data_IF_856730894818
#
_entry.id   IF_856730894818
#
_cell.length_a   1.000
_cell.length_b   1.000
_cell.length_c   1.000
_cell.angle_alpha   90.00
_cell.angle_beta   90.00
_cell.angle_gamma   90.00
#
_symmetry.space_group_name_H-M   'P 1'
#
loop_
_entity.id
_entity.type
_entity.pdbx_description
1 polymer ?
#
# COMPACT_ATOMS: atom_id res chain seq x y z
N UNK A 1 -21.68 -18.10 47.24
CA UNK A 1 -20.20 -17.03 47.47
C UNK A 1 -19.55 -16.73 46.71
N UNK A 2 -19.59 -15.25 47.44
CA UNK A 2 -18.94 -13.94 46.11
C UNK A 2 -18.50 -14.39 44.76
N UNK A 3 -19.29 -12.90 44.31
CA UNK A 3 -19.16 -11.43 43.90
C UNK A 3 -18.56 -11.13 42.64
N UNK A 4 -18.48 -10.69 41.58
CA UNK A 4 -19.23 -9.08 41.59
C UNK A 4 -19.72 -8.66 40.43
N UNK A 5 -21.16 -8.01 40.24
CA UNK A 5 -21.74 -6.78 39.93
C UNK A 5 -21.46 -6.07 39.68
N UNK A 6 -21.01 -5.85 38.27
CA UNK A 6 -20.34 -5.01 37.34
C UNK A 6 -21.12 -3.90 37.31
N UNK A 7 -21.91 -3.18 38.35
CA UNK A 7 -22.36 -1.55 38.36
C UNK A 7 -21.92 -0.81 37.94
N UNK A 8 -21.87 -0.62 36.17
CA UNK A 8 -21.69 0.76 35.81
C UNK A 8 -22.65 1.68 36.00
N UNK A 9 -21.97 2.62 36.52
CA UNK A 9 -22.44 3.93 37.05
C UNK A 9 -22.66 4.83 35.74
N UNK A 10 -24.27 4.90 35.82
CA UNK A 10 -24.59 6.08 35.13
C UNK A 10 -24.75 7.23 35.81
N UNK A 11 -23.94 7.51 35.81
CA UNK A 11 -23.92 9.16 36.28
C UNK A 11 -24.50 10.05 35.35
N UNK A 12 -26.06 10.55 36.08
CA UNK A 12 -26.68 11.04 34.57
C UNK A 12 -25.55 12.58 34.22
N UNK A 13 -25.96 12.23 33.00
CA UNK A 13 -25.96 13.43 32.00
C UNK A 13 -28.01 13.73 31.99
N UNK A 14 -27.83 15.34 32.98
CA UNK A 14 -29.37 15.85 32.96
C UNK A 14 -29.10 16.81 31.89
N UNK A 15 -29.33 16.37 30.56
CA UNK A 15 -29.33 17.36 29.65
C UNK A 15 -30.43 18.37 30.30
N UNK A 16 -30.07 20.13 30.61
CA UNK A 16 -31.03 20.52 30.91
C UNK A 16 -31.60 21.31 29.80
N UNK A 17 -33.02 20.94 29.03
CA UNK A 17 -33.38 21.25 27.65
C UNK A 17 -33.13 22.65 27.94
N UNK A 18 -32.43 23.29 27.23
CA UNK A 18 -33.00 24.93 26.66
C UNK A 18 -33.80 24.83 26.13
N UNK A 19 -34.84 25.55 26.29
CA UNK A 19 -36.36 25.62 25.89
C UNK A 19 -36.09 26.11 24.67
N UNK A 20 -36.94 25.93 23.65
CA UNK A 20 -36.83 25.43 22.33
C UNK A 20 -37.52 26.99 21.69
N UNK A 21 -37.05 28.48 22.54
CA UNK A 21 -37.25 29.75 22.03
C UNK A 21 -35.80 30.29 22.52
N UNK A 22 -35.34 30.89 21.55
CA UNK A 22 -34.64 31.88 21.22
C UNK A 22 -33.05 31.24 20.33
N UNK A 23 -32.95 30.54 20.27
CA UNK A 23 -31.83 30.40 18.81
C UNK A 23 -32.35 30.69 17.62
N UNK A 24 -31.93 31.89 17.51
CA UNK A 24 -31.99 32.44 15.83
C UNK A 24 -30.90 31.49 15.48
N UNK A 25 -31.14 30.69 14.32
CA UNK A 25 -30.10 29.92 13.15
C UNK A 25 -28.95 30.90 13.03
N UNK A 26 -28.33 31.86 13.40
CA UNK A 26 -26.86 32.37 13.34
C UNK A 26 -26.41 32.09 14.81
N UNK A 27 -26.81 31.67 16.08
CA UNK A 27 -26.20 31.18 17.40
C UNK A 27 -25.40 30.01 17.63
N UNK A 28 -25.67 29.13 16.76
CA UNK A 28 -25.25 27.74 17.03
C UNK A 28 -23.94 27.28 16.21
N UNK A 29 -23.03 28.63 15.60
CA UNK A 29 -22.06 28.08 15.22
C UNK A 29 -20.90 27.82 15.99
N UNK A 30 -20.60 26.64 16.35
CA UNK A 30 -19.11 25.95 16.64
C UNK A 30 -18.01 26.56 16.02
N UNK A 31 -17.06 27.36 17.15
CA UNK A 31 -15.77 27.84 16.97
C UNK A 31 -15.40 27.20 15.87
N UNK A 32 -14.65 27.67 14.45
CA UNK A 32 -14.43 26.86 13.47
C UNK A 32 -12.58 26.52 14.25
N UNK A 33 -12.59 25.23 14.38
CA UNK A 33 -11.89 24.03 14.33
C UNK A 33 -10.49 24.46 13.64
N UNK A 34 -9.15 24.90 14.77
CA UNK A 34 -8.03 25.07 14.60
C UNK A 34 -7.71 24.14 13.39
N UNK A 35 -7.33 24.63 11.76
CA UNK A 35 -6.93 23.58 10.74
C UNK A 35 -5.57 23.05 11.17
N UNK A 36 -5.37 22.26 10.98
CA UNK A 36 -4.10 21.59 11.03
C UNK A 36 -3.28 21.50 9.83
N UNK A 37 -2.60 21.99 10.03
CA UNK A 37 -1.16 22.12 8.24
C UNK A 37 -1.77 21.47 7.86
N UNK A 38 -2.12 21.37 6.70
CA UNK A 38 -2.36 20.54 5.62
C UNK A 38 -1.07 19.35 5.41
N UNK A 39 -1.79 18.02 5.95
CA UNK A 39 -0.73 16.73 6.00
C UNK A 39 0.02 16.93 4.54
N UNK A 40 1.35 16.97 4.86
CA UNK A 40 2.76 16.51 3.76
C UNK A 40 2.28 15.58 2.66
N UNK A 41 1.82 15.76 1.74
CA UNK A 41 1.33 14.88 0.34
C UNK A 41 2.69 14.12 -0.13
N UNK A 42 2.33 13.05 0.28
CA UNK A 42 3.60 12.04 -0.60
C UNK A 42 3.95 12.64 -2.12
N UNK A 43 4.84 12.60 -2.11
CA UNK A 43 6.04 13.39 -3.28
C UNK A 43 6.48 11.54 -3.48
N UNK A 44 6.59 11.70 -4.89
CA UNK A 44 7.58 10.01 -5.35
C UNK A 44 9.12 10.59 -5.35
N UNK A 45 9.81 10.05 -4.96
CA UNK A 45 11.47 11.08 -5.09
C UNK A 45 11.61 10.15 -5.98
N UNK A 46 12.63 11.49 -6.56
CA UNK A 46 13.61 11.57 -8.14
C UNK A 46 14.05 10.27 -8.25
N UNK A 47 13.75 9.37 -9.08
CA UNK A 47 13.94 8.19 -9.69
C UNK A 47 15.60 7.82 -10.04
N UNK A 48 16.53 6.98 -9.62
CA UNK A 48 18.11 7.18 -10.16
C UNK A 48 18.22 6.94 -12.26
N UNK A 49 18.53 7.59 -12.81
CA UNK A 49 18.44 7.40 -14.29
C UNK A 49 19.17 6.21 -13.94
N UNK A 50 19.42 5.26 -15.39
CA UNK A 50 20.03 3.82 -15.53
C UNK A 50 20.75 4.48 -17.12
N UNK A 51 22.69 4.74 -16.83
CA UNK A 51 23.04 5.00 -17.47
C UNK A 51 24.03 3.91 -18.24
N UNK A 52 24.67 4.33 -19.71
CA UNK A 52 25.55 3.23 -20.35
C UNK A 52 26.27 2.53 -19.59
N UNK A 53 26.67 3.22 -18.69
CA UNK A 53 27.83 2.52 -18.00
C UNK A 53 27.25 1.20 -17.09
N UNK A 54 26.07 1.44 -17.18
CA UNK A 54 25.74 0.42 -15.85
C UNK A 54 25.37 -0.61 -16.39
N UNK A 55 25.11 -1.16 -17.93
CA UNK A 55 24.23 -1.86 -18.71
C UNK A 55 25.77 -3.35 -18.46
N UNK A 56 26.93 -2.89 -18.42
CA UNK A 56 27.48 -4.48 -18.02
C UNK A 56 27.47 -4.92 -16.81
N UNK A 57 26.93 -4.28 -15.53
CA UNK A 57 26.78 -5.01 -13.90
C UNK A 57 25.10 -4.83 -13.45
N UNK A 58 24.67 -4.40 -14.35
CA UNK A 58 23.42 -4.02 -13.61
C UNK A 58 22.37 -5.76 -14.45
N UNK A 59 21.53 -5.81 -13.57
CA UNK A 59 20.65 -6.94 -14.00
C UNK A 59 19.56 -6.55 -14.67
N UNK A 60 18.60 -6.37 -15.10
CA UNK A 60 17.73 -6.62 -15.90
C UNK A 60 16.54 -7.50 -15.13
N UNK A 61 16.02 -7.49 -14.02
CA UNK A 61 14.72 -8.26 -13.68
C UNK A 61 12.96 -7.82 -14.46
N UNK A 62 12.59 -8.53 -15.17
CA UNK A 62 11.49 -8.45 -15.56
C UNK A 62 10.65 -9.52 -15.40
N UNK A 63 9.15 -9.99 -15.87
CA UNK A 63 8.57 -10.92 -15.70
C UNK A 63 6.95 -10.34 -15.91
N UNK A 64 5.94 -11.18 -15.46
CA UNK A 64 4.22 -10.86 -15.79
C UNK A 64 3.73 -10.95 -16.61
N UNK A 65 5.15 -11.63 -17.78
CA UNK A 65 3.97 -11.27 -19.35
C UNK A 65 3.16 -12.99 -19.49
N UNK A 66 3.52 -13.35 -20.89
CA UNK A 66 3.21 -14.64 -21.33
C UNK A 66 4.93 -15.15 -21.15
N UNK A 67 5.17 -16.56 -20.54
CA UNK A 67 6.08 -17.38 -21.19
C UNK A 67 6.95 -16.98 -22.31
N UNK A 68 6.47 -16.88 -23.50
CA UNK A 68 6.81 -16.35 -24.99
C UNK A 68 7.38 -15.26 -24.92
N UNK A 69 6.47 -14.15 -24.58
CA UNK A 69 6.96 -12.80 -24.59
C UNK A 69 8.16 -12.64 -23.66
N UNK A 70 8.34 -12.72 -22.66
CA UNK A 70 9.03 -13.07 -21.58
C UNK A 70 10.26 -13.32 -22.20
N UNK A 71 10.34 -14.79 -22.99
CA UNK A 71 11.98 -15.22 -23.61
C UNK A 71 12.23 -14.16 -24.55
N UNK A 72 11.50 -13.87 -25.41
CA UNK A 72 11.71 -12.73 -26.40
C UNK A 72 11.89 -11.47 -25.60
N UNK A 73 11.85 -10.99 -25.18
CA UNK A 73 12.11 -9.83 -23.98
C UNK A 73 13.38 -10.18 -23.86
N UNK A 74 13.95 -11.36 -23.07
CA UNK A 74 15.06 -11.58 -22.56
C UNK A 74 16.36 -11.80 -23.50
N UNK A 75 15.72 -12.29 -24.80
CA UNK A 75 16.90 -12.46 -26.28
C UNK A 75 16.89 -11.09 -26.35
N UNK A 76 16.08 -10.55 -26.83
CA UNK A 76 16.08 -8.98 -27.07
C UNK A 76 17.08 -8.31 -26.94
N UNK A 77 16.89 -8.19 -25.34
CA UNK A 77 17.71 -7.21 -24.14
C UNK A 77 19.26 -7.63 -23.99
N UNK A 78 19.17 -9.03 -23.93
CA UNK A 78 20.56 -9.81 -24.04
C UNK A 78 21.38 -9.76 -25.18
N UNK A 79 20.41 -9.42 -26.58
CA UNK A 79 20.94 -9.13 -27.78
C UNK A 79 21.66 -7.59 -27.54
N UNK A 80 21.23 -6.79 -27.57
CA UNK A 80 21.59 -5.63 -27.36
C UNK A 80 22.72 -5.19 -26.25
N UNK A 81 22.98 -6.59 -25.65
CA UNK A 81 24.26 -6.18 -24.84
C UNK A 81 23.50 -6.24 -23.27
N UNK A 82 22.15 -6.11 -22.74
CA UNK A 82 22.14 -5.96 -21.22
C UNK A 82 22.47 -7.69 -20.56
N UNK A 83 22.38 -7.25 -19.74
CA UNK A 83 22.54 -8.70 -18.62
C UNK A 83 21.00 -8.37 -18.36
N UNK A 84 19.98 -9.23 -19.26
CA UNK A 84 18.51 -9.55 -18.19
C UNK A 84 18.20 -11.09 -18.14
N UNK A 85 17.50 -10.78 -17.56
CA UNK A 85 17.13 -12.22 -16.64
C UNK A 85 15.72 -12.36 -16.58
N UNK A 86 14.51 -13.17 -16.99
CA UNK A 86 13.61 -13.51 -16.48
C UNK A 86 12.81 -14.25 -15.19
N UNK A 87 11.76 -13.37 -14.73
CA UNK A 87 10.99 -14.74 -13.77
C UNK A 87 10.28 -15.26 -13.45
N UNK A 88 10.59 -16.40 -12.86
CA UNK A 88 9.68 -17.37 -13.06
C UNK A 88 8.09 -17.02 -13.46
N UNK A 89 7.24 -18.02 -13.76
CA UNK A 89 5.63 -17.83 -13.83
C UNK A 89 5.26 -18.45 -12.56
N UNK A 90 5.04 -16.71 -11.76
CA UNK A 90 4.36 -16.76 -10.07
C UNK A 90 3.36 -17.98 -10.23
N UNK A 91 3.45 -18.95 -9.22
CA UNK A 91 2.46 -19.76 -8.42
C UNK A 91 1.46 -19.36 -7.37
N UNK A 92 1.20 -20.24 -6.64
CA UNK A 92 0.43 -20.32 -5.38
C UNK A 92 1.23 -19.71 -4.42
N UNK A 93 2.12 -20.14 -4.30
CA UNK A 93 2.94 -19.73 -3.27
C UNK A 93 3.48 -18.26 -3.33
N UNK A 94 3.60 -17.81 -4.24
CA UNK A 94 4.16 -16.70 -4.67
C UNK A 94 3.01 -15.62 -4.28
N UNK A 95 1.52 -15.84 -4.54
CA UNK A 95 0.68 -15.33 -4.23
C UNK A 95 0.68 -15.14 -2.61
N UNK A 96 0.94 -15.93 -1.52
CA UNK A 96 1.46 -16.21 -0.53
C UNK A 96 1.91 -15.29 0.02
N UNK A 97 3.13 -15.38 -0.37
CA UNK A 97 4.17 -14.79 -0.06
C UNK A 97 3.89 -12.87 -0.21
N UNK A 98 3.15 -12.67 -1.82
CA UNK A 98 3.06 -11.33 -2.01
C UNK A 98 2.05 -11.11 -1.24
N UNK A 99 1.08 -11.56 -0.79
CA UNK A 99 -0.06 -10.95 0.34
C UNK A 99 0.32 -10.75 1.97
N UNK A 100 2.30 -11.49 2.07
CA UNK A 100 2.18 -11.46 3.22
C UNK A 100 3.14 -9.78 3.32
N UNK A 101 3.82 -9.70 2.28
CA UNK A 101 4.37 -8.06 2.17
C UNK A 101 4.15 -6.94 1.37
N UNK A 102 2.84 -7.57 1.10
CA UNK A 102 1.99 -6.54 0.12
C UNK A 102 1.12 -5.89 0.78
N UNK A 103 0.91 -4.50 0.38
CA UNK A 103 -0.58 -3.62 0.89
C UNK A 103 -1.75 -4.58 0.65
N UNK A 104 -2.81 -4.86 1.37
CA UNK A 104 -3.68 -5.57 1.80
C UNK A 104 -4.50 -4.97 0.49
N UNK A 105 -4.73 -3.75 -0.24
CA UNK A 105 -4.99 -2.48 -0.87
C UNK A 105 -5.01 -2.90 -2.47
N UNK A 106 -3.75 -4.09 -2.56
CA UNK A 106 -3.40 -4.32 -4.06
C UNK A 106 -3.70 -5.10 -4.37
N UNK A 107 -4.41 -5.35 -5.87
CA UNK A 107 -5.39 -6.42 -6.55
C UNK A 107 -4.59 -7.62 -6.69
N UNK A 108 -5.14 -8.37 -7.00
CA UNK A 108 -4.42 -10.31 -6.84
C UNK A 108 -3.34 -10.17 -7.88
N UNK A 109 -2.93 -9.52 -9.30
CA UNK A 109 -2.30 -9.92 -9.96
C UNK A 109 -1.02 -8.81 -9.31
N UNK A 110 -0.90 -8.30 -8.78
CA UNK A 110 0.14 -7.76 -7.90
C UNK A 110 0.98 -8.63 -7.06
N UNK A 111 -0.02 -9.10 -6.35
CA UNK A 111 0.18 -10.18 -5.17
C UNK A 111 1.36 -11.27 -6.27
N UNK A 112 0.91 -12.10 -6.74
CA UNK A 112 1.44 -13.30 -7.66
C UNK A 112 3.05 -12.29 -8.21
N UNK A 113 2.88 -11.31 -9.15
CA UNK A 113 4.24 -11.03 -9.72
C UNK A 113 4.98 -10.62 -8.82
N UNK A 114 4.51 -9.25 -7.21
CA UNK A 114 5.15 -8.78 -6.18
C UNK A 114 5.86 -10.09 -5.77
N UNK A 115 5.61 -11.28 -5.33
CA UNK A 115 5.59 -12.19 -4.70
C UNK A 115 6.39 -13.30 -4.96
N UNK A 116 6.65 -13.43 -6.57
CA UNK A 116 7.48 -14.20 -7.41
C UNK A 116 8.53 -13.41 -7.31
N UNK A 117 8.87 -11.76 -7.70
CA UNK A 117 10.00 -11.12 -7.28
C UNK A 117 11.00 -11.02 -6.18
N UNK A 118 9.98 -11.34 -5.10
CA UNK A 118 10.78 -11.57 -3.90
C UNK A 118 10.92 -13.37 -3.40
N UNK A 119 10.56 -14.37 -3.92
CA UNK A 119 10.86 -15.60 -4.04
C UNK A 119 11.48 -16.02 -4.82
N UNK A 120 12.28 -14.85 -5.70
CA UNK A 120 13.31 -15.08 -6.56
C UNK A 120 14.67 -14.49 -6.14
N UNK A 121 14.22 -13.33 -5.40
CA UNK A 121 15.67 -12.65 -4.69
C UNK A 121 15.90 -13.18 -2.82
N UNK A 122 15.09 -13.89 -2.28
CA UNK A 122 15.11 -14.28 -1.15
C UNK A 122 16.21 -15.85 -1.12
N UNK A 123 16.16 -16.37 -2.49
CA UNK A 123 16.88 -17.58 -2.69
C UNK A 123 18.61 -17.39 -2.47
#
# INVERSE_FOLDING_TARGET
>A
MYTETAQSRRTGFQASAASSADCNETSCQAPPRPVAPAPLHYRRPSERPFTRAERGHVTLLFGGLTQRQDRLVEAALQGLGHKAQRIPLPTKLDFQTGREYGNTGQCNPTYFTVGALLNFLMK
#
